data_IF_530791616782
#
_entry.id   IF_530791616782
#
_cell.length_a   1.000
_cell.length_b   1.000
_cell.length_c   1.000
_cell.angle_alpha   90.00
_cell.angle_beta   90.00
_cell.angle_gamma   90.00
#
_symmetry.space_group_name_H-M   'P 1'
#
loop_
_entity.id
_entity.type
_entity.pdbx_description
1 polymer ?
#
# COMPACT_ATOMS: atom_id res chain seq x y z
N UNK A 1 -10.63 5.04 5.28
CA UNK A 1 -11.21 3.44 5.56
C UNK A 1 -11.54 3.06 6.59
N UNK A 2 -12.71 1.77 6.53
CA UNK A 2 -12.99 1.21 7.44
C UNK A 2 -12.28 -0.04 7.36
N UNK A 3 -12.04 -0.27 6.54
CA UNK A 3 -11.15 -1.82 6.15
C UNK A 3 -10.02 -1.99 5.55
N UNK A 4 -9.03 -2.52 5.38
CA UNK A 4 -7.56 -2.53 4.31
C UNK A 4 -8.27 -2.76 3.05
N UNK A 5 -7.68 -1.33 2.32
CA UNK A 5 -7.44 -2.20 1.05
C UNK A 5 -7.51 -3.96 0.16
N UNK A 6 -7.95 -4.31 -0.57
CA UNK A 6 -7.81 -5.61 -1.17
C UNK A 6 -6.34 -4.99 -2.59
N UNK A 7 -5.81 -6.72 -2.75
CA UNK A 7 -4.66 -6.32 -4.07
C UNK A 7 -5.93 -6.04 -5.42
N UNK A 8 -6.70 -6.75 -5.07
CA UNK A 8 -7.77 -6.13 -6.20
C UNK A 8 -8.02 -4.95 -6.49
N UNK A 9 -8.18 -3.97 -5.27
CA UNK A 9 -8.72 -3.15 -5.08
C UNK A 9 -7.58 -2.15 -5.37
N UNK A 10 -6.71 -2.56 -4.91
CA UNK A 10 -5.57 -1.23 -5.72
C UNK A 10 -5.21 -1.52 -6.89
N UNK A 11 -5.29 -2.65 -7.96
CA UNK A 11 -4.92 -3.08 -9.21
C UNK A 11 -6.07 -1.99 -9.77
N UNK A 12 -7.27 -2.20 -9.76
CA UNK A 12 -8.61 -1.40 -10.15
C UNK A 12 -8.15 -0.27 -9.73
N UNK A 13 -7.85 0.65 -8.83
CA UNK A 13 -7.05 1.79 -8.43
C UNK A 13 -6.48 1.88 -9.33
N UNK A 14 -5.44 1.38 -9.66
CA UNK A 14 -4.44 2.41 -10.59
C UNK A 14 -4.88 1.79 -11.62
N UNK A 15 -4.94 1.26 -12.24
CA UNK A 15 -5.82 0.72 -13.28
C UNK A 15 -6.95 2.01 -13.73
N UNK A 16 -7.37 2.68 -13.08
CA UNK A 16 -8.06 3.64 -12.77
C UNK A 16 -7.66 5.41 -13.12
N UNK A 17 -6.48 5.30 -12.66
CA UNK A 17 -5.67 6.41 -12.89
C UNK A 17 -4.58 6.25 -14.09
N UNK A 18 -4.30 4.69 -14.79
CA UNK A 18 -3.71 4.91 -16.06
C UNK A 18 -4.58 5.15 -17.17
N UNK A 19 -6.26 5.09 -16.76
CA UNK A 19 -7.28 5.28 -17.89
C UNK A 19 -7.29 6.53 -17.87
N UNK A 20 -7.88 7.31 -16.73
CA UNK A 20 -7.55 8.85 -16.61
C UNK A 20 -6.64 9.70 -17.25
N UNK A 21 -5.82 8.90 -17.14
CA UNK A 21 -4.25 9.82 -17.85
C UNK A 21 -4.03 9.08 -19.28
N UNK A 22 -4.96 8.30 -19.52
CA UNK A 22 -4.75 7.67 -21.50
C UNK A 22 -3.29 7.21 -21.07
N UNK A 23 -3.58 6.68 -20.50
CA UNK A 23 -1.94 5.30 -20.03
C UNK A 23 -2.22 4.27 -20.19
N UNK A 24 -3.18 3.43 -20.44
CA UNK A 24 -3.51 2.23 -21.07
C UNK A 24 -3.40 2.16 -22.91
N UNK A 25 -2.79 1.01 -22.68
CA UNK A 25 -2.51 0.88 -24.61
C UNK A 25 -3.77 0.10 -25.38
N UNK A 26 -4.13 0.55 -26.34
CA UNK A 26 -5.36 -0.41 -26.40
C UNK A 26 -4.88 -1.74 -27.33
N UNK A 27 -3.54 -2.20 -26.96
CA UNK A 27 -3.27 -3.64 -27.50
C UNK A 27 -3.51 -4.68 -26.66
N UNK A 28 -3.96 -4.37 -25.44
CA UNK A 28 -4.57 -5.31 -24.65
C UNK A 28 -5.68 -6.32 -24.96
N UNK A 29 -5.55 -7.24 -24.66
CA UNK A 29 -6.48 -7.97 -24.93
C UNK A 29 -7.50 -8.30 -23.59
N UNK A 30 -7.15 -7.95 -22.26
CA UNK A 30 -7.79 -7.84 -21.07
C UNK A 30 -6.65 -7.33 -20.18
N UNK A 31 -7.55 -6.51 -19.07
CA UNK A 31 -6.90 -6.36 -18.12
C UNK A 31 -7.59 -6.90 -17.04
N UNK A 32 -7.33 -7.28 -15.71
CA UNK A 32 -7.92 -7.96 -14.90
C UNK A 32 -7.31 -8.20 -13.50
N UNK A 33 -7.93 -7.49 -12.34
CA UNK A 33 -7.41 -7.77 -11.15
C UNK A 33 -7.31 -9.57 -10.82
N UNK A 34 -7.08 -9.76 -10.11
CA UNK A 34 -6.78 -10.83 -8.97
C UNK A 34 -8.00 -11.77 -8.83
N UNK A 35 -8.10 -12.78 -8.76
CA UNK A 35 -9.50 -13.62 -8.61
C UNK A 35 -8.83 -13.87 -7.50
N UNK A 36 -8.23 -13.91 -6.58
CA UNK A 36 -7.62 -14.20 -5.18
C UNK A 36 -7.35 -12.98 -3.93
N UNK A 37 -8.49 -11.84 -4.34
CA UNK A 37 -7.81 -10.82 -3.54
C UNK A 37 -7.45 -11.18 -2.07
N UNK A 38 -6.31 -10.54 -1.46
CA UNK A 38 -6.12 -10.71 0.06
C UNK A 38 -6.16 -9.01 0.69
N UNK A 39 -6.38 -8.46 1.86
CA UNK A 39 -6.42 -7.70 2.68
C UNK A 39 -4.74 -6.76 2.53
N UNK A 40 -4.25 -5.69 2.26
CA UNK A 40 -2.84 -4.84 2.47
C UNK A 40 -3.02 -4.42 3.83
N UNK A 41 -2.21 -5.02 4.95
CA UNK A 41 -2.36 -4.22 5.70
C UNK A 41 -1.30 -3.32 6.67
N UNK A 42 0.05 -3.22 5.21
CA UNK A 42 0.88 -2.59 5.53
C UNK A 42 1.73 -1.92 4.17
N UNK A 43 1.99 -0.53 4.43
CA UNK A 43 2.91 -0.08 2.78
C UNK A 43 4.02 -0.22 3.28
N UNK A 44 4.26 -1.65 3.82
CA UNK A 44 6.09 -2.20 3.72
C UNK A 44 5.90 -3.39 2.93
N UNK A 45 5.90 -3.00 1.33
CA UNK A 45 5.62 -4.39 0.56
C UNK A 45 6.52 -3.97 -0.79
N UNK A 46 7.10 -5.04 -1.25
CA UNK A 46 7.61 -4.06 -2.74
C UNK A 46 6.63 -4.48 -3.72
N UNK A 47 6.14 -3.98 -4.99
CA UNK A 47 5.57 -4.06 -6.24
C UNK A 47 6.52 -4.78 -6.67
N UNK A 48 6.62 -6.26 -7.68
CA UNK A 48 7.46 -7.11 -8.25
C UNK A 48 6.29 -7.14 -9.29
N UNK A 49 7.10 -8.25 -10.37
CA UNK A 49 5.95 -8.18 -11.93
C UNK A 49 7.30 -9.04 -12.85
N UNK A 50 6.44 -10.30 -13.68
CA UNK A 50 6.84 -10.64 -14.64
C UNK A 50 6.18 -10.43 -16.24
N UNK A 51 7.10 -9.69 -17.03
CA UNK A 51 6.82 -9.60 -17.91
C UNK A 51 7.38 -9.87 -19.61
N UNK A 52 6.78 -11.16 -20.18
CA UNK A 52 7.32 -12.15 -20.83
C UNK A 52 6.32 -12.29 -21.72
N UNK A 53 6.67 -13.45 -22.78
CA UNK A 53 6.11 -14.01 -23.55
C UNK A 53 5.33 -14.85 -23.22
N UNK A 54 4.09 -15.02 -23.92
CA UNK A 54 3.15 -16.29 -22.96
C UNK A 54 3.73 -17.67 -23.71
N UNK A 55 3.21 -19.27 -23.40
CA UNK A 55 3.84 -19.46 -24.11
C UNK A 55 2.91 -20.59 -25.09
N UNK A 56 1.52 -19.59 -25.41
CA UNK A 56 0.56 -19.84 -26.67
C UNK A 56 0.54 -18.27 -27.46
N UNK A 57 0.32 -17.91 -26.72
CA UNK A 57 -0.21 -16.59 -27.14
C UNK A 57 0.02 -15.19 -26.27
N UNK A 58 0.76 -14.19 -27.31
CA UNK A 58 0.71 -13.01 -26.52
C UNK A 58 1.63 -12.53 -25.32
N UNK A 59 1.88 -11.26 -25.01
CA UNK A 59 2.55 -11.01 -23.92
C UNK A 59 2.06 -10.89 -22.73
N UNK A 60 1.92 -11.16 -21.23
CA UNK A 60 1.75 -11.39 -20.26
C UNK A 60 2.69 -10.22 -19.09
N UNK A 61 1.93 -9.24 -18.26
CA UNK A 61 2.52 -7.83 -17.53
C UNK A 61 1.81 -8.95 -16.40
N UNK A 62 2.03 -9.34 -14.96
CA UNK A 62 1.68 -9.88 -13.85
C UNK A 62 2.24 -9.28 -12.96
N UNK A 63 1.31 -8.81 -12.46
CA UNK A 63 1.81 -7.92 -11.06
C UNK A 63 1.36 -8.67 -9.33
N UNK A 64 2.56 -8.66 -8.68
CA UNK A 64 2.16 -9.37 -7.22
C UNK A 64 2.97 -8.03 -6.06
N UNK A 65 2.51 -8.11 -5.12
CA UNK A 65 2.73 -7.63 -4.24
C UNK A 65 4.09 -8.89 -3.52
N UNK A 66 4.99 -8.09 -2.47
CA UNK A 66 5.94 -9.16 -1.60
C UNK A 66 5.91 -8.41 -0.46
N UNK A 67 5.45 -8.96 0.86
CA UNK A 67 5.62 -8.37 2.19
C UNK A 67 5.92 -9.30 2.87
N UNK A 68 6.23 -8.73 4.37
CA UNK A 68 6.65 -9.78 5.78
C UNK A 68 5.46 -10.02 6.19
N UNK A 69 5.54 -10.69 6.65
CA UNK A 69 3.85 -11.37 7.69
C UNK A 69 4.58 -12.78 8.75
N UNK A 70 4.69 -12.75 9.82
CA UNK A 70 5.39 -13.25 11.11
C UNK A 70 6.83 -14.02 10.45
N UNK A 71 7.73 -13.08 9.94
CA UNK A 71 9.03 -13.08 9.70
C UNK A 71 9.12 -14.12 8.70
N UNK A 72 7.84 -14.65 7.84
CA UNK A 72 7.77 -15.30 6.19
C UNK A 72 7.59 -13.96 5.29
N UNK A 73 8.09 -14.36 4.33
CA UNK A 73 7.93 -13.67 3.21
C UNK A 73 7.01 -13.95 2.60
N UNK A 74 5.44 -13.12 1.99
CA UNK A 74 4.44 -13.47 1.55
C UNK A 74 4.64 -13.03 -0.17
N UNK A 75 3.66 -13.58 -0.76
CA UNK A 75 3.61 -12.93 -2.11
C UNK A 75 1.77 -13.07 -2.54
N UNK A 76 1.33 -11.74 -3.10
CA UNK A 76 0.11 -11.84 -3.56
C UNK A 76 -0.17 -10.78 -4.69
N UNK A 77 -0.66 -11.88 -5.46
CA UNK A 77 -1.18 -11.30 -7.09
C UNK A 77 -2.12 -9.99 -6.73
N UNK A 78 -1.67 -9.11 -7.46
CA UNK A 78 -2.26 -7.60 -7.88
C UNK A 78 -3.58 -7.82 -9.18
N UNK A 79 -2.93 -7.88 -10.04
CA UNK A 79 -3.30 -8.44 -11.41
C UNK A 79 -2.38 -8.42 -12.51
N UNK A 80 -3.36 -8.51 -13.49
CA UNK A 80 -2.33 -9.06 -15.49
C UNK A 80 -3.31 -8.48 -16.11
N UNK A 81 -2.28 -7.65 -16.96
CA UNK A 81 -2.75 -7.02 -18.69
C UNK A 81 -2.08 -8.50 -19.38
N UNK A 82 -2.60 -8.81 -20.57
CA UNK A 82 -2.53 -9.70 -21.62
C UNK A 82 -2.68 -8.98 -23.09
N UNK A 83 -1.95 -9.25 -24.23
CA UNK A 83 -2.09 -9.09 -25.39
C UNK A 83 -2.18 -9.95 -26.07
N UNK A 84 -3.03 -9.98 -27.49
CA UNK A 84 -2.74 -10.96 -28.17
C UNK A 84 -1.38 -10.69 -29.92
N UNK A 85 -0.38 -10.07 -29.51
CA UNK A 85 0.49 -9.34 -29.91
C UNK A 85 1.52 -10.31 -29.29
N UNK A 86 2.92 -10.16 -30.08
CA UNK A 86 4.03 -10.49 -29.48
C UNK A 86 5.30 -10.62 -30.05
N UNK A 87 5.28 -9.33 -31.29
CA UNK A 87 6.22 -8.43 -31.88
C UNK A 87 6.94 -7.40 -30.91
N UNK A 88 7.86 -7.04 -31.25
CA UNK A 88 8.98 -6.51 -30.41
C UNK A 88 8.33 -4.90 -29.54
N UNK A 89 7.48 -4.29 -30.68
CA UNK A 89 6.55 -2.99 -30.35
C UNK A 89 5.69 -3.48 -29.22
N UNK A 90 4.82 -4.76 -29.35
CA UNK A 90 4.17 -4.77 -28.55
C UNK A 90 5.15 -5.29 -27.04
N UNK A 91 5.62 -5.76 -26.94
CA UNK A 91 6.74 -5.84 -25.65
C UNK A 91 7.43 -4.43 -25.05
N UNK A 92 7.51 -3.42 -26.17
CA UNK A 92 8.01 -2.24 -25.82
C UNK A 92 6.91 -1.66 -24.86
N UNK A 93 5.67 -1.42 -25.93
CA UNK A 93 4.29 -1.13 -25.39
C UNK A 93 4.35 -1.23 -23.71
N UNK A 94 4.29 -2.80 -23.14
CA UNK A 94 3.99 -3.37 -22.17
C UNK A 94 4.73 -3.00 -21.08
N UNK A 95 5.96 -2.88 -21.53
CA UNK A 95 6.98 -2.51 -20.70
C UNK A 95 7.18 -0.80 -20.36
N UNK A 96 6.72 -0.19 -21.41
CA UNK A 96 6.08 1.03 -20.79
C UNK A 96 5.11 1.19 -19.84
N UNK A 97 3.73 0.51 -20.33
CA UNK A 97 2.59 0.17 -19.09
C UNK A 97 3.23 -0.35 -17.29
N UNK A 98 4.20 -1.39 -17.37
CA UNK A 98 4.71 -1.59 -16.18
C UNK A 98 5.08 -0.07 -15.30
N UNK A 99 6.50 0.34 -16.26
CA UNK A 99 6.76 1.63 -15.32
C UNK A 99 5.63 2.46 -15.68
N UNK A 100 4.60 2.74 -15.98
CA UNK A 100 3.34 3.87 -15.64
C UNK A 100 2.97 3.25 -14.59
N UNK A 101 2.67 2.07 -14.54
CA UNK A 101 1.88 1.27 -13.30
C UNK A 101 3.14 1.06 -11.87
N UNK A 102 4.71 1.13 -11.98
CA UNK A 102 5.22 1.52 -10.77
C UNK A 102 5.11 2.52 -10.63
N UNK A 103 4.87 3.68 -11.12
CA UNK A 103 4.76 5.33 -11.32
C UNK A 103 3.56 5.64 -10.20
N UNK A 104 2.83 5.16 -10.49
CA UNK A 104 1.10 5.49 -10.30
C UNK A 104 0.96 4.84 -8.76
N UNK A 105 1.50 3.69 -8.84
CA UNK A 105 1.82 3.09 -7.51
C UNK A 105 2.15 2.91 -6.34
N UNK A 106 2.95 3.61 -6.40
CA UNK A 106 4.00 4.16 -5.51
C UNK A 106 3.69 5.59 -5.25
N UNK A 107 3.24 6.16 -5.98
CA UNK A 107 2.93 7.91 -5.75
C UNK A 107 1.37 7.56 -4.75
N UNK A 108 0.82 6.92 -5.44
CA UNK A 108 -0.64 6.69 -4.92
C UNK A 108 -0.52 5.76 -3.28
N UNK A 109 0.17 4.79 -2.47
CA UNK A 109 0.34 4.84 -1.36
C UNK A 109 1.32 5.34 -0.54
N UNK A 110 2.17 6.18 -1.01
CA UNK A 110 2.88 7.07 -0.19
C UNK A 110 1.96 8.67 -0.11
N UNK A 111 1.24 8.99 -1.18
CA UNK A 111 0.13 9.90 -0.71
C UNK A 111 -1.17 9.45 0.31
N UNK A 112 -1.18 8.03 0.84
CA UNK A 112 -2.08 7.41 1.40
C UNK A 112 -1.23 6.20 2.47
N UNK A 113 -0.27 6.90 2.73
CA UNK A 113 0.30 5.81 3.90
C UNK A 113 -0.56 5.37 5.19
N UNK A 114 -1.85 5.76 5.85
CA UNK A 114 -2.22 5.93 6.85
C UNK A 114 -3.54 4.64 6.13
N UNK A 115 -3.85 4.40 5.26
CA UNK A 115 -4.86 3.77 4.45
C UNK A 115 -4.33 2.27 3.99
N UNK A 116 -2.93 2.14 4.47
CA UNK A 116 -2.23 1.01 4.60
C UNK A 116 -1.50 0.59 5.73
N UNK A 117 -2.25 1.20 6.64
CA UNK A 117 -1.31 1.01 7.98
C UNK A 117 -2.29 0.61 8.68
N UNK A 118 -2.39 -0.95 9.01
CA UNK A 118 -3.21 -1.64 9.84
C UNK A 118 -3.16 -2.33 11.05
N UNK A 119 -1.65 -2.57 11.44
CA UNK A 119 -1.12 -3.34 12.33
C UNK A 119 -0.44 -2.23 13.10
N UNK A 120 -0.31 -2.50 14.36
CA UNK A 120 0.10 -2.01 15.40
C UNK A 120 -0.65 -0.69 15.37
N UNK A 121 0.31 0.02 16.45
CA UNK A 121 -0.50 1.41 16.89
C UNK A 121 0.30 2.45 16.48
N UNK A 122 0.19 3.77 16.49
CA UNK A 122 0.73 4.78 16.65
C UNK A 122 0.50 5.88 17.45
N UNK A 123 1.67 6.67 17.55
CA UNK A 123 2.03 7.40 19.04
C UNK A 123 2.27 8.47 18.87
N UNK A 124 1.43 10.15 19.16
CA UNK A 124 1.74 11.29 19.00
C UNK A 124 1.98 11.85 19.75
N UNK A 125 2.99 12.88 20.28
CA UNK A 125 2.69 14.23 21.19
C UNK A 125 1.43 15.29 20.46
N UNK A 126 0.86 16.02 21.38
CA UNK A 126 0.08 17.12 20.78
C UNK A 126 0.98 18.26 21.67
N UNK A 127 0.49 19.08 20.53
CA UNK A 127 1.09 20.67 21.08
C UNK A 127 -0.01 21.11 21.77
N UNK A 128 0.15 22.21 22.23
CA UNK A 128 -0.61 22.83 23.28
C UNK A 128 -2.09 23.59 22.73
N UNK A 129 -2.04 23.56 21.49
CA UNK A 129 -3.18 23.98 20.80
C UNK A 129 -4.31 22.20 20.34
N UNK A 130 -3.90 21.12 21.10
CA UNK A 130 -4.22 20.22 20.46
C UNK A 130 -3.79 19.54 19.36
N UNK A 131 -3.52 20.22 18.44
CA UNK A 131 -3.11 19.18 17.23
C UNK A 131 -1.65 18.69 17.69
N UNK A 132 -1.58 17.69 16.70
CA UNK A 132 -0.89 16.48 16.50
C UNK A 132 0.95 17.18 16.10
N UNK A 133 1.96 16.67 17.32
CA UNK A 133 2.89 17.17 16.12
C UNK A 133 2.94 16.67 14.82
N UNK A 134 4.16 17.35 14.08
CA UNK A 134 4.27 16.89 12.75
C UNK A 134 5.69 15.30 12.53
N UNK A 135 5.73 14.81 13.63
CA UNK A 135 5.99 13.33 13.64
C UNK A 135 5.60 12.71 14.86
N UNK A 136 5.64 11.57 15.07
CA UNK A 136 5.21 10.29 15.58
C UNK A 136 6.00 8.97 15.44
N UNK A 137 5.34 8.19 16.18
CA UNK A 137 5.97 6.71 16.29
C UNK A 137 4.72 5.66 15.92
N UNK A 138 4.70 4.95 14.87
CA UNK A 138 4.60 3.60 14.78
C UNK A 138 4.81 2.40 15.15
N UNK A 139 4.27 1.44 16.38
CA UNK A 139 4.62 0.80 17.29
C UNK A 139 4.28 -0.41 16.37
N UNK A 140 4.75 -2.07 16.29
CA UNK A 140 3.85 -2.91 15.84
C UNK A 140 3.36 -3.61 16.64
N UNK A 141 3.35 -3.18 18.42
CA UNK A 141 2.39 -3.88 19.31
C UNK A 141 1.70 -2.39 19.76
N UNK A 142 0.49 -2.55 20.77
CA UNK A 142 0.38 -1.74 21.39
C UNK A 142 0.94 -1.69 23.06
N UNK A 143 1.74 -2.95 23.51
CA UNK A 143 2.72 -2.53 24.54
C UNK A 143 4.12 -1.61 24.44
N UNK A 144 3.95 -1.87 23.24
CA UNK A 144 5.64 -0.96 22.53
C UNK A 144 4.97 0.54 22.51
N UNK A 145 3.82 0.82 22.41
CA UNK A 145 3.21 2.25 22.16
C UNK A 145 2.89 2.60 23.50
N UNK A 146 2.43 2.30 24.47
CA UNK A 146 2.21 2.54 25.75
C UNK A 146 3.22 3.11 26.36
N UNK A 147 4.48 1.91 26.10
CA UNK A 147 5.82 1.94 26.46
C UNK A 147 6.45 3.73 26.08
N UNK A 148 6.01 4.27 24.63
CA UNK A 148 6.69 4.77 23.52
C UNK A 148 5.98 6.30 24.49
N UNK A 149 4.00 5.96 24.45
CA UNK A 149 3.53 7.19 25.36
C UNK A 149 4.34 7.54 26.36
N UNK A 150 4.53 6.55 27.39
CA UNK A 150 4.97 6.96 29.05
C UNK A 150 6.81 7.88 28.86
N UNK A 151 7.00 7.66 27.65
CA UNK A 151 8.81 8.14 27.47
C UNK A 151 7.81 9.57 26.79
N UNK A 152 7.05 9.66 25.99
CA UNK A 152 6.49 11.17 26.04
C UNK A 152 5.96 11.54 26.59
N UNK A 153 5.23 10.87 27.21
CA UNK A 153 4.34 12.05 28.53
C UNK A 153 5.59 12.82 29.67
N UNK A 154 6.92 12.28 29.54
CA UNK A 154 7.71 12.95 30.12
C UNK A 154 7.96 14.37 30.01
N UNK A 155 8.36 14.87 28.87
CA UNK A 155 8.19 16.05 28.21
C UNK A 155 7.31 16.48 27.28
N UNK A 156 5.65 15.75 26.99
CA UNK A 156 4.90 16.38 26.34
C UNK A 156 3.71 16.33 27.63
N UNK A 157 2.92 17.07 27.61
CA UNK A 157 1.14 17.63 28.17
C UNK A 157 0.53 16.28 27.86
N UNK A 158 0.01 16.41 26.37
CA UNK A 158 -0.52 15.24 26.23
C UNK A 158 -0.67 14.82 25.13
N UNK A 159 -0.27 12.97 24.91
CA UNK A 159 0.13 12.22 23.65
C UNK A 159 -1.23 11.33 23.80
N UNK A 160 -1.23 11.36 21.99
CA UNK A 160 -2.00 10.78 21.50
C UNK A 160 -1.91 9.20 21.64
N UNK A 161 -2.78 7.50 21.46
CA UNK A 161 -1.96 6.29 21.20
C UNK A 161 -3.88 6.03 20.07
N UNK A 162 -3.25 5.77 18.80
CA UNK A 162 -4.23 5.25 17.88
C UNK A 162 -3.97 4.30 17.57
N UNK A 163 -4.79 2.74 17.94
CA UNK A 163 -4.95 1.40 16.99
C UNK A 163 -5.14 1.45 15.65
N UNK A 164 -4.31 0.86 15.14
CA UNK A 164 -4.15 1.25 13.32
C UNK A 164 -5.21 0.36 12.61
N UNK A 165 -5.63 -0.91 13.53
CA UNK A 165 -6.82 -1.62 13.91
C UNK A 165 -8.04 -0.97 13.15
N UNK A 166 -8.81 -0.60 14.60
CA UNK A 166 -9.80 -0.27 14.55
C UNK A 166 -9.84 1.09 14.54
N UNK A 167 -8.87 2.13 14.42
CA UNK A 167 -8.72 3.82 14.28
C UNK A 167 -9.21 4.32 15.50
N UNK A 168 -8.87 3.63 16.98
CA UNK A 168 -9.74 4.31 17.51
C UNK A 168 -8.30 5.05 18.66
N UNK A 169 -8.86 6.24 19.01
CA UNK A 169 -7.78 6.93 19.59
C UNK A 169 -7.95 6.73 21.14
N UNK A 170 -6.87 7.13 21.96
CA UNK A 170 -7.15 7.36 23.61
C UNK A 170 -5.99 8.26 23.77
N UNK A 171 -6.46 9.87 24.30
CA UNK A 171 -5.90 10.57 25.05
C UNK A 171 -4.90 10.63 26.44
N UNK A 172 -3.66 10.48 26.39
CA UNK A 172 -3.06 10.28 27.74
C UNK A 172 -2.71 11.75 28.27
N UNK A 173 -2.90 11.67 29.03
CA UNK A 173 -1.99 13.63 29.74
C UNK A 173 -1.20 13.21 31.20
N UNK A 174 -0.35 14.20 30.82
CA UNK A 174 0.64 14.03 31.74
C UNK A 174 0.21 14.32 33.33
N UNK A 175 0.75 13.76 34.80
CA UNK A 175 0.20 13.80 35.68
C UNK A 175 0.84 14.62 36.71
N UNK A 176 1.93 15.40 35.80
CA UNK A 176 2.49 16.39 36.50
C UNK A 176 1.88 17.99 36.75
#
# INVERSE_FOLDING_TARGET
MTRPMTTEELFEKINSILIEKSKIPDILDYSLATSNPVPIRTYEFDLRNFLNYGGNEGIYLVLWIEYMEEKEKRRAAIGTYKTLYEDADAMHIMASLLADFIIEEHSYVNNNLDDFTWEGADVHALKENGERANWGYTCGTMDAALKRKDELLRNHKKVVVRDNATRKEKIYESRI
#
